data_IF_256232230606
#
_entry.id   IF_256232230606
#
_cell.length_a   1.000
_cell.length_b   1.000
_cell.length_c   1.000
_cell.angle_alpha   90.00
_cell.angle_beta   90.00
_cell.angle_gamma   90.00
#
_symmetry.space_group_name_H-M   'P 1'
#
loop_
_entity.id
_entity.type
_entity.pdbx_description
1 polymer ?
#
# COMPACT_ATOMS: atom_id res chain seq x y z
N UNK A 1 -29.44 -28.96 -16.35
CA UNK A 1 -30.08 -27.68 -16.62
C UNK A 1 -29.27 -28.70 -18.38
N UNK A 2 -30.30 -28.81 -19.04
CA UNK A 2 -30.59 -29.13 -20.36
C UNK A 2 -29.99 -27.64 -21.53
N UNK A 3 -28.40 -28.16 -21.83
CA UNK A 3 -28.32 -26.63 -23.20
C UNK A 3 -29.21 -27.57 -24.53
N UNK A 4 -30.10 -26.76 -25.00
CA UNK A 4 -30.29 -26.79 -26.12
C UNK A 4 -30.38 -25.42 -27.11
N UNK A 5 -28.95 -26.02 -27.74
CA UNK A 5 -28.37 -25.16 -28.94
C UNK A 5 -27.86 -26.37 -30.14
N UNK A 6 -28.67 -26.58 -31.04
CA UNK A 6 -27.57 -27.77 -32.52
C UNK A 6 -26.20 -26.67 -32.40
N UNK A 7 -25.46 -26.95 -32.40
CA UNK A 7 -23.73 -26.89 -32.85
C UNK A 7 -23.65 -27.71 -34.08
N UNK A 8 -23.13 -27.34 -35.51
CA UNK A 8 -22.60 -28.14 -35.39
C UNK A 8 -21.72 -29.20 -35.52
N UNK A 9 -21.69 -30.50 -35.81
CA UNK A 9 -21.01 -31.51 -35.80
C UNK A 9 -19.73 -31.63 -36.36
N UNK A 10 -19.27 -30.52 -37.50
CA UNK A 10 -18.13 -30.19 -38.08
C UNK A 10 -16.94 -29.45 -36.87
N UNK A 11 -17.78 -28.45 -36.21
CA UNK A 11 -16.79 -27.55 -35.42
C UNK A 11 -16.35 -28.37 -34.28
N UNK A 12 -16.90 -29.48 -33.40
CA UNK A 12 -15.77 -30.34 -32.46
C UNK A 12 -14.64 -30.71 -32.93
N UNK A 13 -14.60 -31.20 -33.94
CA UNK A 13 -13.82 -32.38 -34.69
C UNK A 13 -12.25 -31.35 -35.34
N UNK A 14 -12.49 -30.09 -35.28
CA UNK A 14 -11.36 -29.00 -35.53
C UNK A 14 -10.93 -28.32 -34.56
N UNK A 15 -11.74 -28.50 -33.57
CA UNK A 15 -10.99 -27.98 -32.09
C UNK A 15 -10.42 -29.59 -31.43
N UNK A 16 -11.03 -30.71 -31.60
CA UNK A 16 -10.25 -31.82 -30.59
C UNK A 16 -8.95 -32.00 -31.78
N UNK A 17 -9.34 -31.81 -32.87
CA UNK A 17 -7.44 -31.24 -34.00
C UNK A 17 -7.02 -30.82 -33.04
N UNK A 18 -7.24 -29.29 -33.25
CA UNK A 18 -5.88 -28.23 -32.82
C UNK A 18 -5.71 -28.65 -31.27
N UNK A 19 -6.48 -29.16 -30.05
CA UNK A 19 -6.35 -29.37 -29.01
C UNK A 19 -4.71 -30.40 -28.69
N UNK A 20 -4.77 -31.56 -30.03
CA UNK A 20 -4.05 -32.80 -30.19
C UNK A 20 -2.97 -32.54 -30.74
N UNK A 21 -2.76 -31.70 -31.24
CA UNK A 21 -1.65 -31.11 -32.27
C UNK A 21 -0.96 -30.43 -31.77
N UNK A 22 -1.24 -29.74 -30.67
CA UNK A 22 -0.41 -28.66 -29.61
C UNK A 22 0.12 -29.76 -28.38
N UNK A 23 -0.17 -30.18 -27.78
CA UNK A 23 0.47 -31.44 -27.14
C UNK A 23 1.58 -32.27 -27.14
N UNK A 24 2.92 -31.55 -27.26
CA UNK A 24 4.24 -32.96 -27.45
C UNK A 24 3.98 -34.00 -26.41
N UNK A 25 3.72 -34.95 -26.53
CA UNK A 25 3.51 -36.08 -25.44
C UNK A 25 5.31 -36.09 -24.26
N UNK A 26 5.92 -35.35 -24.17
CA UNK A 26 6.45 -35.44 -23.41
C UNK A 26 6.74 -33.82 -23.07
N UNK A 27 6.26 -33.72 -21.82
CA UNK A 27 6.91 -32.77 -20.82
C UNK A 27 8.62 -32.81 -20.77
N UNK A 28 9.78 -32.10 -21.44
CA UNK A 28 10.80 -32.01 -21.39
C UNK A 28 10.84 -31.87 -19.65
N UNK A 29 11.89 -32.41 -19.18
CA UNK A 29 11.94 -32.39 -17.68
C UNK A 29 12.34 -31.18 -17.50
N UNK A 30 11.57 -30.84 -15.78
CA UNK A 30 12.03 -29.26 -15.34
C UNK A 30 13.39 -29.47 -15.51
N UNK A 31 14.30 -28.53 -16.33
CA UNK A 31 15.84 -28.52 -15.98
C UNK A 31 15.81 -28.17 -14.44
N UNK A 32 16.43 -30.00 -13.80
CA UNK A 32 17.33 -29.13 -12.38
C UNK A 32 17.98 -28.01 -12.35
N UNK A 33 17.60 -27.31 -11.19
CA UNK A 33 18.38 -25.91 -11.04
C UNK A 33 19.72 -26.80 -10.45
N UNK A 34 21.12 -25.99 -11.43
CA UNK A 34 22.32 -26.25 -11.74
C UNK A 34 22.90 -26.70 -9.51
N UNK A 35 22.78 -27.81 -9.77
CA UNK A 35 23.52 -28.11 -8.47
C UNK A 35 24.47 -26.81 -7.76
N UNK A 36 25.44 -26.25 -8.92
CA UNK A 36 26.80 -25.53 -8.59
C UNK A 36 26.10 -24.15 -7.62
N UNK A 37 24.71 -23.53 -8.20
CA UNK A 37 23.72 -22.57 -7.72
C UNK A 37 23.75 -22.92 -5.69
N UNK A 38 23.67 -24.25 -5.82
CA UNK A 38 23.23 -24.45 -4.12
C UNK A 38 24.50 -24.66 -3.33
N UNK A 39 25.82 -24.80 -3.38
CA UNK A 39 26.78 -25.16 -2.90
C UNK A 39 27.44 -23.44 -2.22
N UNK A 40 27.26 -21.96 -2.91
CA UNK A 40 27.29 -20.82 -2.30
C UNK A 40 26.94 -20.55 -1.14
N UNK A 41 26.11 -21.51 -0.59
CA UNK A 41 25.03 -20.90 1.11
C UNK A 41 26.55 -21.80 2.15
N UNK A 42 26.78 -21.32 2.52
CA UNK A 42 28.06 -21.58 3.59
C UNK A 42 26.97 -21.64 4.81
N UNK A 43 27.73 -23.12 5.49
CA UNK A 43 26.87 -22.67 6.86
C UNK A 43 27.19 -21.70 7.55
N UNK A 44 26.23 -20.99 7.76
CA UNK A 44 26.19 -19.79 9.29
C UNK A 44 26.98 -20.79 11.03
N UNK A 45 28.16 -20.85 10.95
CA UNK A 45 28.47 -21.54 12.55
C UNK A 45 27.48 -20.86 13.66
N UNK A 46 26.57 -21.70 14.06
CA UNK A 46 25.36 -21.37 15.00
C UNK A 46 24.30 -22.78 15.22
N UNK A 47 23.02 -22.53 16.05
CA UNK A 47 22.45 -23.37 16.42
C UNK A 47 21.75 -23.99 14.93
N UNK A 48 21.48 -25.68 15.30
CA UNK A 48 21.49 -25.86 14.31
C UNK A 48 20.20 -25.41 13.14
N UNK A 49 19.09 -25.94 14.46
CA UNK A 49 17.50 -25.07 13.74
C UNK A 49 17.24 -23.75 13.14
N UNK A 50 17.99 -22.48 14.07
CA UNK A 50 18.34 -21.93 12.96
C UNK A 50 19.51 -21.86 11.37
N UNK A 51 20.29 -22.76 11.30
CA UNK A 51 20.83 -23.03 9.71
C UNK A 51 19.91 -23.85 9.04
N UNK A 52 18.94 -24.33 9.71
CA UNK A 52 18.03 -25.38 8.68
C UNK A 52 16.65 -24.25 8.42
N UNK A 53 16.36 -23.37 8.92
CA UNK A 53 15.33 -22.15 8.93
C UNK A 53 15.64 -21.29 7.92
N UNK A 54 17.25 -21.13 8.05
CA UNK A 54 17.95 -19.98 6.99
C UNK A 54 18.28 -20.45 5.80
N UNK A 55 18.69 -21.62 5.73
CA UNK A 55 18.10 -22.46 4.33
C UNK A 55 17.31 -22.49 3.62
N UNK A 56 16.05 -22.84 4.55
CA UNK A 56 15.07 -23.58 4.03
C UNK A 56 14.09 -21.65 3.36
N UNK A 57 14.43 -20.71 3.83
CA UNK A 57 14.04 -19.21 3.47
C UNK A 57 14.93 -18.79 1.99
N UNK A 58 16.35 -19.53 2.26
CA UNK A 58 16.77 -19.54 1.47
C UNK A 58 16.98 -19.95 -0.03
N UNK A 59 16.12 -21.28 0.05
CA UNK A 59 15.66 -22.05 -1.36
C UNK A 59 14.26 -21.46 -1.36
N UNK A 60 13.53 -21.15 -0.50
CA UNK A 60 12.04 -20.40 -1.12
C UNK A 60 12.46 -18.98 -2.03
N UNK A 61 13.29 -18.69 -1.09
CA UNK A 61 13.78 -17.07 -2.24
C UNK A 61 14.17 -17.71 -3.90
N UNK A 62 15.00 -18.42 -3.79
CA UNK A 62 15.70 -18.88 -4.93
C UNK A 62 14.60 -19.54 -5.95
N UNK A 63 14.08 -20.64 -5.34
CA UNK A 63 12.64 -20.67 -6.14
C UNK A 63 11.99 -20.03 -6.66
N UNK A 64 11.46 -18.76 -5.71
CA UNK A 64 10.33 -17.93 -6.19
C UNK A 64 10.99 -17.27 -7.68
N UNK A 65 12.43 -16.86 -7.35
CA UNK A 65 13.35 -16.27 -8.19
C UNK A 65 13.01 -16.86 -9.67
N UNK A 66 13.15 -18.21 -9.33
CA UNK A 66 13.29 -19.40 -10.90
C UNK A 66 12.09 -19.36 -11.64
N UNK A 67 10.72 -19.50 -10.40
CA UNK A 67 9.33 -19.34 -11.12
C UNK A 67 9.43 -18.12 -11.85
N UNK A 68 9.39 -17.21 -11.33
CA UNK A 68 9.30 -15.37 -11.50
C UNK A 68 9.81 -15.78 -13.07
N UNK A 69 10.50 -16.25 -13.07
CA UNK A 69 11.73 -15.80 -14.44
C UNK A 69 10.91 -17.15 -15.47
N UNK A 70 10.49 -18.25 -15.19
CA UNK A 70 9.89 -19.46 -16.05
C UNK A 70 8.53 -18.76 -16.88
N UNK A 71 7.82 -17.74 -15.91
CA UNK A 71 6.64 -17.30 -15.87
C UNK A 71 6.63 -16.05 -16.08
N UNK A 72 7.24 -15.32 -16.86
CA UNK A 72 7.44 -13.42 -16.95
C UNK A 72 6.24 -13.21 -16.88
N UNK A 73 5.74 -11.66 -16.19
CA UNK A 73 4.33 -11.15 -16.70
C UNK A 73 4.60 -10.43 -18.00
N UNK A 74 3.08 -10.54 -18.35
CA UNK A 74 2.76 -9.86 -19.72
C UNK A 74 2.36 -8.54 -19.02
N UNK A 75 2.84 -7.36 -19.78
CA UNK A 75 2.32 -5.91 -19.20
C UNK A 75 1.19 -5.61 -19.88
N UNK A 76 0.92 -5.90 -20.81
CA UNK A 76 -0.87 -6.22 -21.50
C UNK A 76 -1.53 -6.31 -20.66
N UNK A 77 -1.33 -8.11 -20.12
CA UNK A 77 -2.42 -8.31 -18.96
C UNK A 77 -2.41 -7.49 -17.84
N UNK A 78 -1.43 -7.03 -16.92
CA UNK A 78 -0.90 -6.36 -15.79
C UNK A 78 -1.94 -5.04 -16.35
N UNK A 79 -2.08 -4.60 -17.26
CA UNK A 79 -2.56 -3.25 -17.51
C UNK A 79 -4.19 -3.22 -17.78
N UNK A 80 -4.60 -4.20 -18.24
CA UNK A 80 -5.98 -5.05 -17.84
C UNK A 80 -6.53 -5.70 -16.76
N UNK A 81 -5.43 -6.12 -15.62
CA UNK A 81 -5.86 -6.60 -14.75
C UNK A 81 -6.00 -4.88 -13.63
N UNK A 82 -5.00 -3.78 -13.91
CA UNK A 82 -5.28 -2.45 -13.59
C UNK A 82 -6.90 -2.51 -13.54
N UNK A 83 -7.43 -2.11 -14.75
CA UNK A 83 -8.31 -1.57 -15.15
C UNK A 83 -9.07 -2.09 -14.78
N UNK A 84 -9.56 -3.62 -14.56
CA UNK A 84 -10.13 -4.27 -13.84
C UNK A 84 -10.62 -3.69 -12.38
N UNK A 85 -9.39 -3.89 -11.62
CA UNK A 85 -9.46 -3.71 -10.61
C UNK A 85 -10.20 -2.00 -10.08
N UNK A 86 -9.77 -1.18 -10.37
CA UNK A 86 -9.85 0.19 -10.32
C UNK A 86 -11.28 0.27 -11.12
N UNK A 87 -12.19 -0.52 -11.65
CA UNK A 87 -13.51 -0.12 -11.92
C UNK A 87 -14.17 -0.36 -10.72
N UNK A 88 -13.57 -1.07 -9.54
CA UNK A 88 -14.24 -1.28 -8.24
C UNK A 88 -14.37 -0.39 -7.69
N UNK A 89 -15.72 0.18 -7.86
CA UNK A 89 -16.27 1.23 -6.53
C UNK A 89 -15.59 1.54 -5.46
N UNK A 90 -15.15 -0.10 -4.67
CA UNK A 90 -14.63 0.22 -3.46
C UNK A 90 -13.15 0.82 -3.19
N UNK A 91 -12.65 -0.04 -4.32
CA UNK A 91 -11.27 0.44 -4.60
C UNK A 91 -10.72 1.81 -4.63
N UNK A 92 -11.46 2.24 -5.92
CA UNK A 92 -11.67 3.50 -5.80
C UNK A 92 -12.29 4.66 -5.36
N UNK A 93 -12.93 4.09 -4.17
CA UNK A 93 -13.23 5.10 -2.82
C UNK A 93 -12.12 5.03 -1.88
N UNK A 94 -11.27 3.85 -1.94
CA UNK A 94 -9.92 4.16 -1.00
C UNK A 94 -8.81 4.23 -1.38
N UNK A 95 -8.43 4.42 -3.21
CA UNK A 95 -7.39 4.94 -3.70
C UNK A 95 -6.62 6.42 -3.86
N UNK A 96 -7.18 6.96 -2.86
CA UNK A 96 -6.83 8.35 -2.97
C UNK A 96 -6.78 8.85 -1.71
N UNK A 97 -5.76 9.82 -0.62
CA UNK A 97 -6.05 10.33 0.35
C UNK A 97 -5.46 12.17 -0.19
N UNK A 98 -6.49 12.70 0.80
CA UNK A 98 -5.99 14.21 0.67
C UNK A 98 -6.25 14.93 2.15
N UNK A 99 -5.82 15.85 2.53
CA UNK A 99 -5.62 16.45 3.24
C UNK A 99 -4.95 17.97 3.58
N UNK A 100 -5.26 18.97 4.34
CA UNK A 100 -4.37 20.11 4.17
C UNK A 100 -3.36 20.30 6.03
N UNK A 101 -2.48 20.56 5.39
CA UNK A 101 -1.49 20.82 6.69
C UNK A 101 -0.20 21.74 6.69
N UNK A 102 -0.69 22.84 7.67
CA UNK A 102 0.43 24.14 7.89
C UNK A 102 -0.06 24.82 6.52
N UNK A 103 -1.10 24.72 5.88
CA UNK A 103 -1.88 25.67 4.53
C UNK A 103 -1.22 25.08 2.79
N UNK A 104 -0.75 23.98 3.14
CA UNK A 104 -0.38 23.27 1.68
C UNK A 104 -1.45 21.52 1.88
N UNK A 105 -1.60 21.66 0.62
CA UNK A 105 -2.69 20.28 0.77
C UNK A 105 -1.73 19.09 0.34
N UNK A 106 -2.20 18.07 1.02
CA UNK A 106 -0.83 16.95 0.82
C UNK A 106 -1.84 15.79 0.46
N UNK A 107 -1.63 15.65 -0.91
CA UNK A 107 -2.70 14.58 -1.51
C UNK A 107 -1.20 12.60 -2.10
N UNK A 108 -2.36 11.85 -2.16
CA UNK A 108 -1.41 10.23 -2.87
C UNK A 108 -2.21 9.59 -2.96
N UNK A 109 -2.14 8.48 -3.21
CA UNK A 109 -2.37 7.51 -3.51
C UNK A 109 -2.29 6.31 -1.99
N UNK A 110 -3.02 5.63 -1.75
CA UNK A 110 -3.03 5.42 -0.54
C UNK A 110 -2.16 3.97 -0.80
N UNK A 111 -2.23 3.16 0.43
CA UNK A 111 -1.28 1.49 0.53
C UNK A 111 -2.55 1.01 -0.41
N UNK A 112 -4.05 0.71 -0.44
CA UNK A 112 -4.45 0.12 -0.73
C UNK A 112 -5.04 -0.33 -2.54
N UNK A 113 -4.54 0.95 -3.06
CA UNK A 113 -4.22 1.36 -4.69
C UNK A 113 -2.74 0.52 -4.41
N UNK A 114 -1.98 0.80 -3.81
CA UNK A 114 -0.30 0.37 -4.31
C UNK A 114 -0.12 -1.33 -4.03
N UNK A 115 -1.25 -1.90 -3.19
CA UNK A 115 -1.17 -3.18 -3.30
C UNK A 115 -2.17 -3.84 -4.06
N UNK A 116 -3.22 -3.44 -4.67
CA UNK A 116 -4.26 -3.37 -5.47
C UNK A 116 -2.84 -3.44 -7.65
N UNK A 117 -2.29 -2.84 -7.32
CA UNK A 117 -1.57 -2.79 -8.04
C UNK A 117 -0.21 -4.16 -8.38
N UNK A 118 0.49 -4.01 -6.77
CA UNK A 118 1.30 -5.09 -6.65
C UNK A 118 0.83 -6.23 -7.14
N UNK A 119 -0.39 -6.71 -6.68
CA UNK A 119 -1.13 -7.76 -6.97
C UNK A 119 -1.39 -7.77 -8.63
N UNK A 120 -1.90 -7.14 -9.29
CA UNK A 120 -1.98 -7.42 -10.96
C UNK A 120 -0.69 -7.04 -11.36
N UNK A 121 0.67 -6.56 -11.18
CA UNK A 121 1.68 -6.90 -11.45
C UNK A 121 2.72 -8.26 -11.26
N UNK A 122 1.83 -8.69 -10.05
CA UNK A 122 2.50 -10.17 -10.18
C UNK A 122 4.10 -10.24 -9.75
N UNK A 123 4.33 -11.58 -9.97
CA UNK A 123 6.23 -11.64 -9.40
C UNK A 123 7.00 -10.57 -8.40
N UNK A 124 5.72 -10.19 -7.96
CA UNK A 124 6.38 -9.33 -6.82
C UNK A 124 5.57 -9.66 -5.29
N UNK A 125 6.39 -9.58 -4.52
CA UNK A 125 5.95 -9.57 -2.68
C UNK A 125 6.59 -8.11 -2.07
N UNK A 126 5.29 -7.86 -1.31
CA UNK A 126 5.81 -6.60 -0.22
C UNK A 126 5.31 -6.66 1.29
N UNK A 127 6.21 -6.53 1.89
CA UNK A 127 5.83 -6.43 3.41
C UNK A 127 6.56 -5.81 4.66
N UNK A 128 6.40 -5.85 5.88
CA UNK A 128 7.55 -5.69 6.63
C UNK A 128 7.82 -6.66 7.53
N UNK A 129 9.17 -6.46 8.97
CA UNK A 129 9.20 -7.23 9.50
C UNK A 129 10.16 -6.43 10.33
N UNK A 130 9.69 -7.20 11.56
CA UNK A 130 10.11 -6.58 13.25
C UNK A 130 11.54 -7.08 13.32
N UNK A 131 13.25 -6.65 13.50
CA UNK A 131 14.62 -7.13 13.27
C UNK A 131 14.69 -6.94 15.00
N UNK A 132 14.19 -5.78 15.43
CA UNK A 132 15.27 -5.81 16.57
C UNK A 132 14.41 -4.92 17.84
N UNK A 133 14.79 -4.47 18.75
CA UNK A 133 14.45 -3.30 19.57
C UNK A 133 15.64 -2.87 20.39
N UNK A 134 15.21 -1.32 20.46
CA UNK A 134 16.19 -0.28 21.29
C UNK A 134 16.05 0.61 22.21
N UNK A 135 16.76 1.12 23.03
CA UNK A 135 15.97 2.27 24.03
C UNK A 135 16.77 3.65 22.71
N UNK A 136 16.16 4.26 22.93
CA UNK A 136 16.47 5.68 22.00
C UNK A 136 17.05 6.83 23.11
N UNK A 137 17.54 8.08 22.60
CA UNK A 137 18.13 8.91 23.84
C UNK A 137 16.95 9.29 24.83
N UNK A 138 16.33 8.97 24.48
CA UNK A 138 14.50 9.73 25.20
C UNK A 138 14.70 8.83 26.34
N UNK A 139 15.06 7.72 26.62
CA UNK A 139 15.06 6.26 27.82
C UNK A 139 13.56 5.64 26.78
N UNK A 140 13.14 5.84 25.78
CA UNK A 140 11.80 5.02 24.80
C UNK A 140 12.22 3.78 24.19
N UNK A 141 11.57 2.85 24.50
CA UNK A 141 11.61 1.29 23.88
C UNK A 141 11.10 1.53 22.30
N UNK A 142 11.84 1.26 21.44
CA UNK A 142 11.89 1.36 19.99
C UNK A 142 11.87 0.01 19.45
N UNK A 143 10.91 -0.45 18.76
CA UNK A 143 10.64 -1.76 17.46
C UNK A 143 11.13 -0.67 15.87
N UNK A 144 12.91 -1.83 16.11
CA UNK A 144 13.56 -1.48 14.76
C UNK A 144 12.71 -2.65 13.68
N UNK A 145 11.93 -1.84 12.56
CA UNK A 145 11.40 -2.38 11.66
C UNK A 145 11.99 -2.40 10.33
N UNK A 146 12.03 -3.48 9.25
CA UNK A 146 11.97 -3.21 7.82
C UNK A 146 10.77 -3.35 6.91
N UNK A 147 10.57 -2.02 6.42
CA UNK A 147 9.50 -2.57 5.27
C UNK A 147 10.01 -2.70 4.18
N UNK A 148 9.68 -3.49 2.83
CA UNK A 148 10.32 -3.74 1.76
C UNK A 148 9.06 -4.34 0.43
N UNK A 149 9.65 -3.98 -0.49
CA UNK A 149 9.29 -4.69 -2.04
C UNK A 149 10.37 -5.36 -2.84
N UNK A 150 9.82 -6.07 -3.32
CA UNK A 150 11.26 -7.20 -3.91
C UNK A 150 9.99 -7.65 -5.36
N UNK A 151 10.76 -7.13 -6.61
CA UNK A 151 10.03 -7.76 -8.03
C UNK A 151 10.70 -8.86 -8.37
N UNK A 152 10.19 -10.16 -7.99
CA UNK A 152 11.62 -11.55 -8.06
C UNK A 152 11.96 -11.53 -9.66
N UNK A 153 11.15 -10.89 -10.63
CA UNK A 153 11.94 -11.30 -11.68
C UNK A 153 12.55 -10.67 -12.37
N UNK A 154 12.83 -9.30 -12.04
CA UNK A 154 13.88 -8.53 -12.64
C UNK A 154 15.10 -8.24 -11.17
N UNK A 155 14.69 -9.07 -10.14
CA UNK A 155 14.94 -9.50 -9.10
C UNK A 155 15.71 -7.97 -8.25
N UNK A 156 14.79 -7.08 -8.81
CA UNK A 156 14.83 -5.86 -7.67
C UNK A 156 14.52 -5.50 -6.13
N UNK A 157 15.05 -5.40 -5.23
CA UNK A 157 14.57 -4.99 -4.16
C UNK A 157 15.11 -3.55 -3.63
N UNK A 158 13.45 -3.25 -2.68
CA UNK A 158 13.55 -2.03 -2.20
C UNK A 158 13.55 -2.20 -0.61
N UNK A 159 13.46 -1.22 0.34
CA UNK A 159 14.11 -1.64 1.61
C UNK A 159 14.00 -0.33 2.12
N UNK A 160 12.86 0.26 3.31
CA UNK A 160 13.26 0.82 4.10
C UNK A 160 13.64 0.84 5.91
N UNK A 161 14.53 0.94 5.90
CA UNK A 161 14.78 0.31 8.05
C UNK A 161 13.45 1.76 8.18
N UNK A 162 13.37 1.81 9.32
CA UNK A 162 13.22 2.93 10.58
C UNK A 162 12.60 2.58 11.99
N UNK A 163 12.75 2.97 12.95
CA UNK A 163 12.16 3.07 14.31
C UNK A 163 11.13 3.28 14.85
N UNK A 164 9.94 2.40 15.34
CA UNK A 164 8.52 3.35 16.08
C UNK A 164 9.04 3.11 17.53
N UNK A 165 8.75 4.03 18.47
CA UNK A 165 9.07 4.37 19.75
C UNK A 165 7.32 3.78 20.09
N UNK A 166 7.32 2.24 21.67
CA UNK A 166 6.69 2.44 22.21
C UNK A 166 5.87 3.60 22.51
N UNK A 167 5.50 4.53 22.42
CA UNK A 167 4.98 5.50 22.27
C UNK A 167 3.99 6.51 21.88
N UNK A 168 3.09 6.82 22.55
CA UNK A 168 1.55 7.72 21.72
C UNK A 168 1.71 8.75 21.46
N UNK A 169 2.08 9.78 20.81
CA UNK A 169 2.15 11.31 20.81
C UNK A 169 0.58 11.70 20.93
N UNK A 170 0.05 12.69 22.19
CA UNK A 170 -1.10 13.25 22.08
C UNK A 170 -0.92 14.78 22.12
N UNK A 171 -1.74 15.24 21.67
CA UNK A 171 -1.77 17.09 22.02
C UNK A 171 -1.08 17.53 23.06
N UNK A 172 -1.74 16.89 24.67
CA UNK A 172 -1.49 17.14 25.67
C UNK A 172 0.01 16.52 26.70
N UNK A 173 0.74 16.11 25.66
CA UNK A 173 1.76 15.52 26.14
C UNK A 173 1.51 13.87 25.31
N UNK A 174 2.02 12.48 25.94
CA UNK A 174 2.29 11.68 25.39
C UNK A 174 2.67 10.51 26.44
N UNK A 175 2.02 9.24 26.09
CA UNK A 175 2.04 8.22 26.97
C UNK A 175 2.57 6.55 26.60
N UNK A 176 3.62 6.06 27.02
CA UNK A 176 4.68 4.69 27.19
C UNK A 176 2.66 3.54 26.13
N UNK A 177 3.14 2.62 25.66
CA UNK A 177 2.37 1.48 25.15
C UNK A 177 2.98 0.88 26.27
N UNK A 178 2.00 -0.42 27.01
CA UNK A 178 2.30 -1.00 27.70
C UNK A 178 1.75 -2.42 26.87
N UNK A 179 0.84 -2.46 25.92
CA UNK A 179 0.17 -3.82 25.10
C UNK A 179 0.75 -4.15 24.00
N UNK A 180 1.17 -4.83 24.09
CA UNK A 180 1.68 -5.55 22.54
C UNK A 180 1.10 -5.74 21.42
N UNK A 181 -0.33 -5.55 21.61
CA UNK A 181 -1.21 -5.40 20.71
C UNK A 181 -0.89 -3.79 19.88
N UNK A 182 -1.44 -3.12 20.98
CA UNK A 182 -0.95 -1.19 20.64
C UNK A 182 -0.18 -1.43 19.80
N UNK A 183 1.55 -1.60 20.42
CA UNK A 183 2.75 -1.68 19.97
C UNK A 183 2.52 -1.94 18.11
N UNK A 184 2.27 -3.39 18.62
CA UNK A 184 2.00 -3.86 16.82
C UNK A 184 1.17 -3.17 16.07
N UNK A 185 0.08 -3.23 16.34
CA UNK A 185 -0.65 -1.52 15.41
C UNK A 185 0.05 -0.38 15.30
N UNK A 186 0.74 0.36 16.07
CA UNK A 186 1.54 1.33 16.04
C UNK A 186 2.78 1.04 14.64
N UNK A 187 3.02 -0.46 15.17
CA UNK A 187 4.15 -0.23 13.90
C UNK A 187 3.48 -0.96 12.80
N UNK A 188 2.64 -1.48 12.82
CA UNK A 188 1.89 -1.93 11.16
C UNK A 188 1.51 -0.54 10.34
N UNK A 189 0.76 0.46 11.21
CA UNK A 189 0.33 1.45 10.73
C UNK A 189 1.44 2.26 10.25
N UNK A 190 2.56 2.13 11.24
CA UNK A 190 4.15 3.12 10.81
C UNK A 190 4.29 2.36 9.14
N UNK A 191 4.39 1.22 9.04
CA UNK A 191 5.01 0.30 7.83
C UNK A 191 4.18 0.81 6.64
N UNK A 192 2.91 0.70 6.48
CA UNK A 192 2.38 0.63 5.36
C UNK A 192 2.32 1.98 4.87
N UNK A 193 2.93 3.24 5.41
CA UNK A 193 3.56 4.31 4.76
C UNK A 193 4.78 3.91 3.80
N UNK A 194 5.58 2.99 4.29
CA UNK A 194 7.03 2.98 4.29
C UNK A 194 6.63 1.53 2.74
N UNK A 195 5.63 0.68 3.19
CA UNK A 195 5.39 -0.61 2.22
C UNK A 195 5.30 -0.11 1.06
N UNK A 196 4.15 1.46 0.99
CA UNK A 196 3.76 2.03 0.13
C UNK A 196 4.99 2.71 -0.92
N UNK A 197 5.52 3.20 0.01
CA UNK A 197 6.71 3.88 -0.85
C UNK A 197 7.70 2.57 -1.46
N UNK A 198 7.97 1.56 -0.99
CA UNK A 198 8.85 0.53 -1.67
C UNK A 198 7.82 0.00 -2.84
N UNK A 199 6.74 -0.25 -2.44
CA UNK A 199 5.65 -0.41 -3.99
C UNK A 199 6.02 0.36 -4.70
N UNK A 200 5.83 1.62 -4.63
CA UNK A 200 6.08 2.56 -5.82
C UNK A 200 7.24 2.82 -6.20
N UNK A 201 8.41 2.76 -5.34
CA UNK A 201 9.94 2.37 -6.18
C UNK A 201 9.92 1.16 -6.84
N UNK A 202 9.92 -0.13 -6.82
CA UNK A 202 9.83 -0.76 -7.51
C UNK A 202 8.87 -0.77 -8.31
N UNK A 203 7.50 -0.89 -8.95
CA UNK A 203 6.80 -0.33 -9.96
C UNK A 203 6.89 0.26 -10.77
N UNK A 204 6.97 0.41 -12.25
CA UNK A 204 6.87 1.34 -13.19
C UNK A 204 6.28 2.83 -12.86
N UNK A 205 6.75 3.70 -12.88
CA UNK A 205 5.39 5.30 -12.96
C UNK A 205 4.39 4.40 -13.81
N UNK A 206 4.56 4.52 -15.29
CA UNK A 206 3.28 4.44 -15.61
C UNK A 206 2.03 3.27 -14.94
N UNK A 207 2.57 2.35 -14.53
CA UNK A 207 1.27 1.91 -14.13
C UNK A 207 0.59 2.33 -12.96
N UNK A 208 1.28 3.54 -12.22
CA UNK A 208 0.68 4.12 -10.89
C UNK A 208 -0.33 5.11 -11.42
N UNK A 209 -0.20 5.58 -12.59
CA UNK A 209 -0.26 6.84 -13.60
C UNK A 209 -1.84 6.18 -13.91
N UNK A 210 -1.80 5.01 -14.44
CA UNK A 210 -2.77 4.31 -15.28
C UNK A 210 -3.59 3.59 -14.14
N UNK A 211 -3.62 3.33 -13.33
CA UNK A 211 -4.53 2.93 -11.47
C UNK A 211 -4.82 4.55 -11.11
N UNK A 212 -4.48 5.31 -10.79
CA UNK A 212 -4.56 6.53 -10.74
C UNK A 212 -5.73 6.96 -11.48
N UNK A 213 -5.38 7.01 -12.96
CA UNK A 213 -6.75 7.40 -13.83
C UNK A 213 -7.64 6.96 -13.95
N UNK A 214 -7.42 5.14 -13.57
CA UNK A 214 -8.55 4.80 -14.16
C UNK A 214 -9.43 4.46 -12.65
N UNK A 215 -9.06 4.60 -11.46
CA UNK A 215 -9.29 4.88 -10.26
C UNK A 215 -10.57 6.39 -10.20
N UNK A 216 -10.04 7.38 -10.66
CA UNK A 216 -10.43 8.87 -11.02
C UNK A 216 -11.73 8.58 -12.22
N UNK A 217 -11.62 8.09 -12.83
CA UNK A 217 -12.54 7.91 -13.83
C UNK A 217 -14.00 6.56 -13.33
N UNK A 218 -13.98 5.83 -12.42
CA UNK A 218 -14.36 5.18 -11.93
C UNK A 218 -15.30 6.00 -11.18
N UNK A 219 -14.81 6.99 -10.42
CA UNK A 219 -15.15 7.90 -9.26
C UNK A 219 -16.09 8.81 -9.95
N UNK A 220 -15.48 9.33 -11.15
CA UNK A 220 -16.70 10.15 -11.80
C UNK A 220 -17.85 9.89 -12.85
N UNK A 221 -17.64 8.37 -13.23
CA UNK A 221 -19.09 7.32 -13.82
C UNK A 221 -19.76 6.95 -12.71
N UNK A 222 -20.39 7.74 -12.22
CA UNK A 222 -21.57 7.40 -11.15
C UNK A 222 -22.74 8.15 -11.50
N UNK A 223 -23.58 6.51 -11.16
CA UNK A 223 -25.14 6.80 -11.55
C UNK A 223 -25.88 7.39 -10.27
N UNK A 224 -24.91 7.60 -8.85
CA UNK A 224 -25.42 7.83 -7.61
C UNK A 224 -25.72 9.49 -7.53
N UNK A 225 -26.71 9.68 -7.39
CA UNK A 225 -26.84 11.03 -7.16
C UNK A 225 -26.16 11.62 -6.35
N UNK A 226 -25.90 13.03 -6.53
CA UNK A 226 -24.91 13.57 -5.48
C UNK A 226 -25.99 13.53 -3.99
N UNK A 227 -26.81 13.91 -3.54
CA UNK A 227 -27.11 14.21 -2.66
C UNK A 227 -27.23 12.83 -2.07
N UNK A 228 -27.64 11.50 -2.67
CA UNK A 228 -26.94 10.12 -1.56
C UNK A 228 -25.32 10.27 -1.06
N UNK A 229 -24.67 10.58 -2.18
CA UNK A 229 -23.15 10.86 -2.09
C UNK A 229 -22.88 11.45 -0.94
N UNK A 230 -23.44 12.65 -0.68
CA UNK A 230 -23.03 13.78 0.18
C UNK A 230 -23.68 12.97 1.84
N UNK A 231 -24.93 12.51 1.90
CA UNK A 231 -25.47 11.50 2.86
C UNK A 231 -24.63 10.39 3.04
N UNK A 232 -23.90 9.73 2.63
CA UNK A 232 -23.13 8.44 2.73
C UNK A 232 -21.27 9.25 3.22
N UNK A 233 -21.17 10.30 2.59
CA UNK A 233 -19.83 11.44 3.27
C UNK A 233 -20.49 10.92 4.76
N UNK A 234 -21.50 12.34 5.34
CA UNK A 234 -21.86 12.37 6.19
C UNK A 234 -22.23 11.18 7.19
N UNK A 235 -23.08 10.26 6.89
CA UNK A 235 -22.87 9.27 8.05
C UNK A 235 -21.34 8.14 8.13
N UNK A 236 -20.73 8.05 6.91
CA UNK A 236 -19.43 7.76 7.21
C UNK A 236 -18.58 8.79 7.85
N UNK A 237 -18.47 10.11 8.29
CA UNK A 237 -17.62 10.98 9.34
C UNK A 237 -18.12 10.59 10.41
N UNK A 238 -19.79 10.31 10.76
CA UNK A 238 -20.17 10.47 11.90
C UNK A 238 -19.26 8.57 12.63
N UNK A 239 -19.48 8.31 12.06
CA UNK A 239 -19.02 6.76 12.76
C UNK A 239 -17.71 7.20 13.35
N UNK A 240 -16.94 8.08 12.47
CA UNK A 240 -15.31 8.45 13.25
C UNK A 240 -15.67 9.44 14.51
N UNK A 241 -16.63 9.84 14.97
CA UNK A 241 -16.96 11.05 15.24
C UNK A 241 -16.83 12.00 14.81
N UNK A 242 -16.78 13.09 14.03
CA UNK A 242 -17.11 14.04 12.78
C UNK A 242 -18.33 14.44 12.52
N UNK A 243 -19.11 15.64 13.75
CA UNK A 243 -20.30 16.09 12.98
C UNK A 243 -20.51 16.43 11.29
N UNK A 244 -22.22 16.64 11.05
CA UNK A 244 -22.09 17.92 10.00
C UNK A 244 -21.59 18.91 10.10
N UNK A 245 -21.81 19.46 11.20
CA UNK A 245 -21.20 20.86 11.67
C UNK A 245 -19.85 21.30 10.91
N UNK A 246 -18.92 20.24 11.45
CA UNK A 246 -17.81 20.59 11.54
C UNK A 246 -17.14 20.07 9.93
N UNK A 247 -18.13 19.25 9.27
CA UNK A 247 -17.80 19.42 7.82
C UNK A 247 -18.37 20.75 6.92
N UNK A 248 -19.31 21.19 7.33
CA UNK A 248 -19.37 22.47 6.90
C UNK A 248 -18.77 23.63 7.09
N UNK A 249 -17.87 23.67 8.69
CA UNK A 249 -16.88 24.40 8.76
C UNK A 249 -15.49 24.44 8.01
N UNK A 250 -15.14 23.10 7.98
CA UNK A 250 -14.31 22.37 6.78
C UNK A 250 -14.64 22.98 5.60
N UNK A 251 -15.86 22.76 4.83
CA UNK A 251 -16.15 23.36 3.41
C UNK A 251 -16.16 24.94 3.56
N UNK A 252 -16.99 26.04 4.50
CA UNK A 252 -17.09 26.99 4.53
C UNK A 252 -18.25 27.35 3.70
N UNK A 253 -19.27 26.34 3.96
CA UNK A 253 -20.66 26.18 2.75
C UNK A 253 -21.65 25.07 3.17
N UNK A 254 -22.10 25.45 3.02
CA UNK A 254 -23.59 24.02 3.84
C UNK A 254 -23.20 23.15 2.94
N UNK A 255 -23.30 21.86 3.46
CA UNK A 255 -22.40 20.42 2.69
C UNK A 255 -23.45 19.66 1.58
N UNK A 256 -25.05 20.45 1.42
CA UNK A 256 -25.52 20.20 0.57
C UNK A 256 -25.44 20.82 -0.70
N UNK A 257 -25.27 21.80 -0.89
CA UNK A 257 -24.47 22.85 -1.67
C UNK A 257 -22.96 22.16 -2.36
N UNK A 258 -22.46 21.15 -1.77
CA UNK A 258 -21.17 20.86 -2.25
C UNK A 258 -21.38 20.13 -3.41
N UNK A 259 -19.80 20.35 -4.48
CA UNK A 259 -19.60 19.61 -5.84
C UNK A 259 -19.11 18.53 -5.96
N UNK A 260 -19.09 17.67 -6.89
CA UNK A 260 -18.68 16.65 -7.43
C UNK A 260 -17.07 16.71 -6.43
N UNK A 261 -16.29 17.29 -6.73
CA UNK A 261 -14.81 17.47 -6.57
C UNK A 261 -14.83 17.70 -4.98
N UNK A 262 -15.48 18.88 -4.67
CA UNK A 262 -15.32 18.73 -2.73
C UNK A 262 -15.44 17.09 -2.42
N UNK A 263 -16.81 16.34 -2.81
CA UNK A 263 -17.19 15.35 -2.44
C UNK A 263 -16.09 14.02 -2.45
N UNK A 264 -15.14 13.95 -3.73
CA UNK A 264 -14.63 13.16 -3.70
C UNK A 264 -12.96 13.28 -2.90
N UNK A 265 -13.01 15.17 -2.80
CA UNK A 265 -11.73 16.05 -1.51
C UNK A 265 -12.46 14.84 -0.15
N UNK A 266 -13.33 15.16 0.49
CA UNK A 266 -14.22 14.40 1.58
C UNK A 266 -13.60 12.95 1.88
N UNK A 267 -13.94 12.36 0.56
CA UNK A 267 -13.34 10.92 0.59
C UNK A 267 -11.90 10.75 0.88
N UNK A 268 -11.37 11.42 0.42
CA UNK A 268 -9.49 11.42 0.36
C UNK A 268 -9.55 12.00 2.31
N UNK A 269 -10.10 12.83 2.49
CA UNK A 269 -9.94 13.43 3.68
C UNK A 269 -10.33 11.75 4.71
N UNK A 270 -11.67 11.75 4.56
CA UNK A 270 -11.66 10.27 5.39
C UNK A 270 -10.98 9.39 5.59
N UNK A 271 -10.02 8.77 4.15
CA UNK A 271 -9.33 8.03 4.70
C UNK A 271 -8.16 8.75 4.97
N UNK A 272 -7.34 9.58 4.91
CA UNK A 272 -6.02 10.34 5.39
C UNK A 272 -6.49 10.38 6.43
N UNK A 273 -7.82 10.05 7.23
CA UNK A 273 -8.09 10.20 8.90
C UNK A 273 -7.74 8.97 9.31
N UNK A 274 -8.73 7.58 8.57
CA UNK A 274 -8.81 6.38 8.89
C UNK A 274 -7.21 5.72 8.86
N UNK A 275 -6.60 6.06 7.72
CA UNK A 275 -4.75 5.38 7.71
C UNK A 275 -4.19 6.25 8.65
N UNK A 276 -4.48 7.16 9.58
CA UNK A 276 -3.52 7.52 10.49
C UNK A 276 -2.69 8.69 9.76
N UNK A 277 -3.07 9.13 8.45
CA UNK A 277 -1.82 10.25 7.74
C UNK A 277 -2.23 11.58 8.46
N UNK A 278 -3.27 12.07 9.21
CA UNK A 278 -3.74 12.89 9.67
C UNK A 278 -4.55 12.39 11.25
N UNK A 279 -4.86 13.42 12.31
CA UNK A 279 -5.91 13.08 13.29
C UNK A 279 -6.99 13.93 13.05
N UNK A 280 -8.14 13.42 13.46
CA UNK A 280 -8.99 14.06 13.52
C UNK A 280 -9.13 15.50 13.77
N UNK A 281 -8.68 15.56 15.04
CA UNK A 281 -8.48 17.18 15.81
C UNK A 281 -7.35 18.12 14.57
N UNK A 282 -6.43 17.18 14.41
CA UNK A 282 -5.55 18.59 13.34
C UNK A 282 -6.54 17.82 12.05
N UNK A 283 -7.44 17.58 11.90
CA UNK A 283 -8.03 17.99 10.26
C UNK A 283 -9.20 18.85 10.52
N UNK A 284 -9.81 18.88 11.53
CA UNK A 284 -11.22 19.58 11.85
C UNK A 284 -10.58 21.06 12.70
N UNK A 285 -9.36 21.06 13.58
CA UNK A 285 -9.07 22.45 14.05
C UNK A 285 -8.86 23.82 13.14
N UNK A 286 -9.55 24.90 13.72
CA UNK A 286 -9.60 26.03 12.95
C UNK A 286 -8.73 26.81 12.97
N UNK A 287 -7.77 27.04 11.73
CA UNK A 287 -6.79 27.89 11.53
C UNK A 287 -6.19 29.00 12.11
N UNK A 288 -7.23 29.39 13.10
CA UNK A 288 -7.11 30.24 13.65
C UNK A 288 -6.43 30.53 15.14
N UNK A 289 -6.03 28.87 15.39
CA UNK A 289 -5.23 28.46 16.51
C UNK A 289 -3.55 27.83 16.05
N UNK A 290 -3.52 28.38 15.23
CA UNK A 290 -2.09 27.51 14.39
C UNK A 290 -1.18 29.39 14.51
N UNK A 291 -0.51 29.73 15.92
CA UNK A 291 0.41 30.47 15.82
C UNK A 291 1.79 29.46 15.13
N UNK A 292 2.42 30.49 14.23
CA UNK A 292 3.85 29.96 13.69
C UNK A 292 4.51 29.28 14.52
N UNK A 293 5.02 27.95 14.58
CA UNK A 293 5.80 27.81 15.40
C UNK A 293 6.97 28.15 14.57
N UNK A 294 8.00 29.33 15.55
CA UNK A 294 9.27 29.75 15.07
C UNK A 294 10.20 28.98 14.62
N UNK A 295 10.81 28.71 13.59
CA UNK A 295 12.18 28.03 12.70
C UNK A 295 13.09 27.79 14.11
N UNK A 296 13.42 26.80 14.67
CA UNK A 296 14.36 26.36 15.59
C UNK A 296 15.64 26.29 14.95
N UNK A 297 16.50 27.37 14.51
CA UNK A 297 17.62 27.48 14.28
C UNK A 297 18.07 28.42 14.79
N UNK A 298 18.69 28.27 16.07
CA UNK A 298 19.03 29.10 16.56
C UNK A 298 20.98 29.02 16.00
N UNK A 299 21.02 30.24 15.80
CA UNK A 299 22.63 30.39 14.80
C UNK A 299 23.23 30.93 16.26
N UNK A 300 24.52 29.70 15.92
CA UNK A 300 25.22 29.53 17.12
C UNK A 300 26.29 31.14 16.76
N UNK A 301 26.30 32.04 17.44
CA UNK A 301 27.29 33.29 17.46
C UNK A 301 28.44 32.48 17.93
N UNK A 302 29.21 32.68 16.83
CA UNK A 302 31.25 32.93 17.26
C UNK A 302 31.50 33.91 18.14
N UNK A 303 32.18 33.86 19.41
CA UNK A 303 32.44 34.57 20.07
C UNK A 303 33.91 34.58 19.55
N UNK A 304 34.37 34.72 18.31
CA UNK A 304 35.98 35.43 18.84
C UNK A 304 36.17 36.73 18.94
N UNK A 305 36.84 36.65 20.15
CA UNK A 305 37.39 37.97 20.73
C UNK A 305 38.45 37.26 22.32
N UNK A 306 39.86 37.62 22.15
CA UNK A 306 40.84 37.17 23.30
C UNK A 306 41.99 36.16 23.18
#
# INVERSE_FOLDING_TARGET
LTCTRKKNKKDCHVWEKRYNEGMSDNPEPLTTVPAEGLSMIAPLAGNPLANVLSNKESLEALASIYIAKQMPRNMMEVSSKIRQLCSFRHLANTAFFEYKRGGSSISGETIHLANACLTAYGNAEAGWRKIGEHVDEKGRVCSDCIAFCWDKENNIRREIAFSVPHYRDTKDGGYPLASDRDIYELCANMASRRIRACIWAVLPDFIRQEAAEACQNTLRATDTPIVERINGCVIAFSKIGVSKEMLEAYLKHKIETSKESEIVMLIGLFNAIKTGAISKDEAFSNEEDKSPEAPIFKKKENNENA
#
